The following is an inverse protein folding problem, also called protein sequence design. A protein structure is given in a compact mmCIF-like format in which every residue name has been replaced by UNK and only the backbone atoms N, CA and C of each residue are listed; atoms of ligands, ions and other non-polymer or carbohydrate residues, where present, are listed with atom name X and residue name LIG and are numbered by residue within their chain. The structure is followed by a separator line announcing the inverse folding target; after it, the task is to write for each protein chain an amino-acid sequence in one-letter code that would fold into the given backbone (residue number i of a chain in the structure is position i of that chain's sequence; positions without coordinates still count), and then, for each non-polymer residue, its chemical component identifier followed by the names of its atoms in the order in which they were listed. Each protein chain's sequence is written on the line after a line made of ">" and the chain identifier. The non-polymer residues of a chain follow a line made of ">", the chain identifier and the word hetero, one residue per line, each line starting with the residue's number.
data_IF_750438802888
#
_entry.id   IF_750438802888
#
_cell.length_a   1.000
_cell.length_b   1.000
_cell.length_c   1.000
_cell.angle_alpha   90.00
_cell.angle_beta   90.00
_cell.angle_gamma   90.00
#
_symmetry.space_group_name_H-M   'P 1'
#
loop_
_entity.id
_entity.type
_entity.pdbx_description
1 polymer ?
#
# COMPACT_ATOMS: atom_id res chain seq x y z
N UNK A 1 5.56 -18.69 5.62
CA UNK A 1 5.36 -17.37 5.61
C UNK A 1 6.03 -16.36 5.20
N UNK A 2 5.44 -14.94 4.40
CA UNK A 2 6.61 -14.37 3.34
C UNK A 2 7.17 -13.04 4.40
N UNK A 3 8.15 -12.74 4.19
CA UNK A 3 8.79 -12.01 5.21
C UNK A 3 8.65 -10.22 4.67
N UNK A 4 8.47 -9.75 5.84
CA UNK A 4 7.12 -8.23 5.43
C UNK A 4 8.64 -7.26 5.63
N UNK A 5 8.32 -6.02 5.20
CA UNK A 5 8.85 -5.26 6.16
C UNK A 5 8.95 -4.50 7.50
N UNK A 6 9.97 -4.06 8.20
CA UNK A 6 10.01 -3.30 9.23
C UNK A 6 9.44 -2.38 9.24
N UNK A 7 8.43 -1.68 10.03
CA UNK A 7 7.98 -0.56 10.21
C UNK A 7 9.10 0.70 10.76
N UNK A 8 9.18 1.69 10.02
CA UNK A 8 10.61 2.91 10.37
C UNK A 8 9.85 3.50 12.02
N UNK A 9 8.66 3.03 13.00
CA UNK A 9 8.55 3.94 13.47
C UNK A 9 7.65 3.06 14.38
N UNK A 10 6.91 3.84 15.91
CA UNK A 10 6.22 2.78 16.79
C UNK A 10 4.47 2.56 16.45
N UNK A 11 5.05 2.18 15.14
CA UNK A 11 3.83 1.50 14.93
C UNK A 11 3.29 0.95 14.07
N UNK A 12 1.93 -0.98 14.01
CA UNK A 12 2.48 -1.63 12.91
C UNK A 12 1.71 -1.50 11.82
N UNK A 13 1.89 -2.70 11.16
CA UNK A 13 1.59 -2.66 9.63
C UNK A 13 -0.10 -2.27 9.54
N UNK A 14 -0.48 -3.13 10.36
CA UNK A 14 -2.40 -3.39 10.10
C UNK A 14 -2.74 -2.77 11.45
N UNK A 15 -3.63 -2.44 11.60
CA UNK A 15 -4.75 -2.42 13.21
C UNK A 15 -6.13 -3.17 12.38
N UNK A 16 -6.32 -3.82 13.41
CA UNK A 16 -8.09 -4.33 13.12
C UNK A 16 -9.24 -3.86 13.94
N UNK A 17 -10.02 -2.93 13.61
CA UNK A 17 -11.26 -2.66 14.36
C UNK A 17 -12.08 -3.13 13.82
N UNK A 18 -13.09 -3.99 14.88
CA UNK A 18 -14.03 -4.69 14.28
C UNK A 18 -13.65 -5.63 13.49
N UNK A 19 -14.17 -5.02 12.40
CA UNK A 19 -14.66 -6.08 10.64
C UNK A 19 -13.48 -5.12 10.03
N UNK A 20 -13.24 -3.79 10.37
CA UNK A 20 -12.47 -2.98 9.77
C UNK A 20 -10.35 -3.38 9.93
N UNK A 21 -9.50 -3.32 8.80
CA UNK A 21 -8.26 -2.97 8.55
C UNK A 21 -8.08 -2.30 8.45
N UNK A 22 -7.43 -1.53 8.98
CA UNK A 22 -6.70 -0.13 9.15
C UNK A 22 -5.02 -0.54 8.57
N UNK A 23 -4.49 0.09 7.17
CA UNK A 23 -3.28 -0.40 6.96
C UNK A 23 -2.32 0.85 6.74
N UNK A 24 -0.89 0.85 7.47
CA UNK A 24 -0.35 1.99 7.81
C UNK A 24 0.40 2.41 6.55
N UNK A 25 0.44 3.84 6.13
CA UNK A 25 1.11 4.41 4.46
C UNK A 25 2.54 3.01 4.61
N UNK A 26 2.12 2.30 3.16
CA UNK A 26 3.04 2.05 2.83
C UNK A 26 4.06 2.37 1.28
N UNK A 27 5.44 1.70 1.37
CA UNK A 27 6.05 2.12 0.46
C UNK A 27 6.65 1.22 -0.07
N UNK A 28 7.72 1.76 -1.37
CA UNK A 28 8.04 0.48 -2.31
C UNK A 28 9.14 -0.19 -0.81
N UNK A 29 9.87 -0.07 -0.20
CA UNK A 29 10.77 -0.69 0.64
C UNK A 29 10.74 -1.99 0.77
N UNK A 30 11.48 -2.82 0.32
CA UNK A 30 11.63 -4.03 0.68
C UNK A 30 12.09 -4.57 1.89
N UNK A 31 12.07 -5.87 2.39
CA UNK A 31 11.98 -6.42 3.37
C UNK A 31 13.35 -6.47 3.85
N UNK A 32 14.18 -6.21 3.01
CA UNK A 32 15.86 -6.07 3.29
C UNK A 32 16.27 -4.88 3.47
N UNK A 33 15.84 -3.79 3.39
CA UNK A 33 15.55 -1.98 3.43
C UNK A 33 15.86 -1.38 1.71
N UNK A 34 16.50 -2.43 0.80
CA UNK A 34 16.28 -1.75 -0.05
C UNK A 34 14.81 -1.01 -1.12
N UNK A 35 14.68 -0.06 -1.94
CA UNK A 35 13.82 0.82 -2.05
C UNK A 35 13.62 -0.08 -3.78
N UNK A 36 12.72 -0.55 -4.33
CA UNK A 36 12.11 -0.97 -5.50
C UNK A 36 11.78 0.07 -6.48
N UNK A 37 12.37 -0.02 -7.51
CA UNK A 37 12.09 1.25 -8.24
C UNK A 37 13.08 2.57 -8.10
N UNK A 38 14.24 1.97 -8.11
CA UNK A 38 15.52 2.71 -7.79
C UNK A 38 16.53 2.32 -8.77
N UNK A 39 16.59 3.13 -10.33
CA UNK A 39 17.98 2.72 -11.24
C UNK A 39 19.03 3.63 -10.90
N UNK A 40 20.72 3.01 -10.90
CA UNK A 40 21.26 3.68 -10.91
C UNK A 40 21.04 4.42 -12.82
N UNK A 41 21.60 5.20 -13.26
CA UNK A 41 21.91 5.75 -14.41
C UNK A 41 23.53 6.12 -14.98
N UNK A 42 24.24 6.34 -14.02
CA UNK A 42 25.89 6.49 -14.33
C UNK A 42 26.61 6.53 -12.95
N UNK A 43 27.56 6.34 -13.35
CA UNK A 43 28.74 6.27 -11.87
C UNK A 43 28.67 7.33 -10.94
N UNK A 44 27.87 8.29 -11.04
CA UNK A 44 27.47 9.83 -10.43
C UNK A 44 26.71 9.43 -9.56
N UNK A 45 26.04 8.47 -9.71
CA UNK A 45 24.88 8.60 -8.64
C UNK A 45 23.20 8.78 -8.81
N UNK A 46 23.42 9.66 -10.03
CA UNK A 46 22.02 9.98 -10.90
C UNK A 46 21.39 8.61 -11.00
N UNK A 47 19.60 8.73 -10.15
CA UNK A 47 18.72 7.73 -10.44
C UNK A 47 17.64 7.95 -11.11
N UNK A 48 17.23 7.32 -11.62
CA UNK A 48 15.87 6.82 -11.95
C UNK A 48 15.18 6.86 -10.84
N UNK A 49 13.68 7.51 -10.76
CA UNK A 49 12.90 6.76 -9.43
C UNK A 49 11.77 5.96 -10.33
N UNK A 50 11.25 5.16 -10.28
CA UNK A 50 10.28 4.42 -11.95
C UNK A 50 8.79 4.40 -11.20
N UNK A 51 8.35 4.95 -11.21
CA UNK A 51 7.12 5.09 -10.31
C UNK A 51 5.73 4.06 -10.44
N UNK A 52 6.11 3.44 -11.60
CA UNK A 52 5.11 1.79 -12.08
C UNK A 52 5.86 1.03 -11.07
N UNK A 53 7.26 0.65 -10.86
CA UNK A 53 7.53 -0.02 -10.41
C UNK A 53 7.66 0.03 -8.80
N UNK A 54 7.38 1.49 -8.30
CA UNK A 54 7.05 1.89 -7.07
C UNK A 54 5.80 1.64 -6.88
N UNK A 55 4.91 1.98 -7.77
CA UNK A 55 3.62 1.43 -7.11
C UNK A 55 3.14 0.03 -7.29
N UNK A 56 3.80 -0.76 -7.61
CA UNK A 56 3.67 -2.25 -8.09
C UNK A 56 4.08 -2.82 -6.73
N UNK A 57 4.79 -2.05 -6.52
CA UNK A 57 5.92 -3.24 -4.90
C UNK A 57 5.03 -2.44 -4.06
N UNK A 58 4.41 -1.48 -3.95
CA UNK A 58 3.76 -0.87 -2.72
C UNK A 58 1.96 -1.74 -2.48
N UNK A 59 2.25 -1.88 -3.58
CA UNK A 59 0.45 -2.94 -3.66
C UNK A 59 0.72 -3.77 -3.20
N UNK A 60 2.05 -4.45 -3.68
CA UNK A 60 2.48 -6.03 -3.10
C UNK A 60 2.59 -6.37 -1.96
N UNK A 61 3.27 -4.90 -1.36
CA UNK A 61 3.70 -5.22 0.46
C UNK A 61 2.07 -4.88 1.25
N UNK A 62 1.19 -3.93 0.59
CA UNK A 62 0.05 -3.88 1.15
C UNK A 62 -0.91 -5.36 1.06
N UNK A 63 -0.69 -6.08 0.21
CA UNK A 63 -1.14 -7.12 -0.50
C UNK A 63 -0.78 -7.95 0.88
N UNK A 64 0.72 -8.14 0.90
CA UNK A 64 0.71 -9.08 1.76
C UNK A 64 0.73 -8.84 3.39
N UNK A 65 0.23 -7.19 3.63
CA UNK A 65 -0.16 -6.82 5.12
C UNK A 65 -1.49 -7.41 5.35
N UNK A 66 -1.99 -7.16 4.34
CA UNK A 66 -3.68 -7.87 4.36
C UNK A 66 -3.52 -9.41 4.47
N UNK A 67 -2.76 -10.30 4.06
CA UNK A 67 -2.97 -11.68 4.21
C UNK A 67 -2.77 -11.96 5.38
N UNK A 68 -1.89 -11.27 6.04
CA UNK A 68 -2.03 -11.79 7.76
C UNK A 68 -3.04 -11.37 8.36
N UNK A 69 -3.62 -10.90 7.85
CA UNK A 69 -5.40 -10.38 8.79
C UNK A 69 -6.56 -10.99 8.37
N UNK A 70 -6.27 -12.02 6.93
CA UNK A 70 -6.77 -13.11 6.59
C UNK A 70 -7.82 -12.54 5.47
N UNK A 71 -7.46 -11.29 4.80
CA UNK A 71 -7.61 -10.36 3.42
C UNK A 71 -7.25 -10.18 2.74
N UNK A 72 -7.65 -9.37 1.13
CA UNK A 72 -6.77 -9.58 0.18
C UNK A 72 -7.49 -8.36 -0.61
N UNK A 73 -6.33 -8.15 -1.40
CA UNK A 73 -6.98 -6.60 -2.52
C UNK A 73 -8.60 -6.09 -2.68
N UNK A 74 -8.75 -6.93 -2.74
CA UNK A 74 -10.39 -7.31 -2.74
C UNK A 74 -11.15 -6.85 -1.75
N UNK A 75 -10.68 -6.94 -0.85
CA UNK A 75 -11.60 -6.48 0.31
C UNK A 75 -11.18 -4.75 0.82
N UNK A 76 -10.31 -3.93 -0.01
CA UNK A 76 -9.96 -2.94 0.32
C UNK A 76 -11.03 -1.68 -0.11
N UNK A 77 -11.19 -0.97 0.73
CA UNK A 77 -12.62 -0.14 0.31
C UNK A 77 -12.64 1.37 0.17
N UNK A 78 -10.79 1.76 0.53
CA UNK A 78 -10.84 2.88 0.22
C UNK A 78 -9.23 2.79 0.61
N UNK A 79 -8.60 3.86 -0.89
CA UNK A 79 -7.20 4.40 -0.61
C UNK A 79 -6.82 5.98 -0.99
N UNK A 80 -6.10 6.58 -0.58
CA UNK A 80 -5.68 7.25 -0.37
C UNK A 80 -3.83 7.40 -0.51
N UNK A 81 -3.45 7.97 -1.49
CA UNK A 81 -2.14 8.23 -2.05
C UNK A 81 -1.46 9.29 -2.21
N UNK A 82 0.28 8.92 -2.02
CA UNK A 82 0.73 10.37 -1.76
C UNK A 82 1.85 10.50 -3.11
N UNK A 83 1.60 11.42 -3.47
CA UNK A 83 3.10 11.38 -4.68
C UNK A 83 4.22 12.66 -4.50
N UNK A 84 4.98 12.32 -4.84
CA UNK A 84 5.82 13.38 -4.42
C UNK A 84 5.98 14.42 -5.73
N UNK A 85 5.36 14.13 -7.00
CA UNK A 85 4.79 15.08 -7.90
C UNK A 85 3.73 14.45 -8.81
N UNK A 86 3.30 15.38 -9.38
CA UNK A 86 2.27 14.93 -9.82
C UNK A 86 2.16 14.54 -11.43
N UNK A 87 3.74 14.98 -12.05
CA UNK A 87 3.69 14.08 -13.18
C UNK A 87 4.11 12.68 -13.45
N UNK A 88 3.73 12.18 -12.14
CA UNK A 88 4.02 10.70 -11.97
C UNK A 88 2.54 10.40 -12.15
N UNK A 89 1.42 11.25 -11.89
CA UNK A 89 0.54 10.48 -12.12
C UNK A 89 0.04 9.75 -13.17
N UNK A 90 0.51 9.68 -14.55
CA UNK A 90 -0.11 8.85 -15.40
C UNK A 90 0.50 7.69 -15.10
N UNK A 91 1.67 7.98 -15.49
CA UNK A 91 2.37 6.23 -14.55
C UNK A 91 1.69 5.53 -13.25
N UNK A 92 1.47 5.74 -12.00
CA UNK A 92 0.57 5.40 -10.99
C UNK A 92 -0.40 4.99 -11.41
N UNK A 93 -1.20 5.60 -12.24
CA UNK A 93 -2.83 5.46 -12.29
C UNK A 93 -2.83 3.83 -13.29
N UNK A 94 -1.46 3.78 -14.50
CA UNK A 94 -1.35 2.81 -15.22
C UNK A 94 -0.80 1.28 -14.04
N UNK A 95 -0.14 1.76 -13.38
CA UNK A 95 0.38 0.83 -12.52
C UNK A 95 -0.80 0.10 -11.49
N UNK A 96 -1.52 1.20 -10.90
CA UNK A 96 -3.10 0.99 -10.35
C UNK A 96 -3.82 0.26 -10.76
N UNK A 97 -3.80 0.05 -12.00
CA UNK A 97 -4.87 0.09 -12.84
C UNK A 97 -4.43 -2.00 -12.74
N UNK A 98 -3.62 -2.03 -12.79
CA UNK A 98 -3.34 -3.71 -12.68
C UNK A 98 -3.55 -4.25 -11.49
N UNK A 99 -3.88 -3.34 -10.63
CA UNK A 99 -4.33 -4.38 -9.08
C UNK A 99 -6.35 -3.75 -8.93
N UNK A 100 -6.38 -3.01 -9.51
CA UNK A 100 -7.73 -2.55 -9.00
C UNK A 100 -8.80 -2.01 -10.20
N UNK A 101 -9.78 -2.36 -10.44
CA UNK A 101 -10.89 -2.39 -11.45
C UNK A 101 -11.69 -0.88 -10.82
N UNK A 102 -12.14 0.07 -11.81
CA UNK A 102 -12.59 1.09 -11.42
C UNK A 102 -14.06 0.67 -11.41
N UNK A 103 -14.72 -0.57 -11.68
CA UNK A 103 -16.48 -0.74 -11.51
C UNK A 103 -16.32 -1.13 -10.03
N UNK A 104 -15.87 -1.66 -9.32
CA UNK A 104 -15.36 -2.68 -8.64
C UNK A 104 -14.14 -2.25 -7.19
N UNK A 105 -13.69 -1.57 -7.53
CA UNK A 105 -12.35 -1.12 -6.73
C UNK A 105 -12.99 -0.35 -5.91
N UNK A 106 -11.54 -0.22 -4.78
CA UNK A 106 -12.16 0.92 -4.04
C UNK A 106 -11.97 2.46 -4.04
N UNK A 107 -12.78 3.28 -3.01
CA UNK A 107 -12.57 4.88 -3.44
C UNK A 107 -11.42 4.97 -3.64
N UNK A 108 -10.29 6.52 -3.82
CA UNK A 108 -9.61 6.85 -3.87
C UNK A 108 -9.39 8.23 -3.90
N UNK A 109 -8.29 8.81 -3.07
CA UNK A 109 -7.97 10.03 -3.21
C UNK A 109 -6.43 10.21 -3.32
N UNK A 110 -5.64 11.06 -3.99
CA UNK A 110 -4.53 11.06 -4.88
C UNK A 110 -4.27 12.43 -4.17
N UNK A 111 -3.17 12.45 -3.67
CA UNK A 111 -2.89 14.27 -3.40
C UNK A 111 -0.77 14.17 -3.34
N UNK A 112 -0.42 15.06 -3.70
CA UNK A 112 1.17 15.36 -3.67
C UNK A 112 1.19 16.06 -2.35
N UNK A 113 2.97 15.52 -2.44
CA UNK A 113 3.36 15.86 -0.59
C UNK A 113 4.59 16.43 -1.33
N UNK A 114 5.33 17.08 0.01
CA UNK A 114 6.50 17.70 -0.41
C UNK A 114 7.51 16.89 -0.48
N UNK A 115 7.45 15.67 0.17
CA UNK A 115 8.20 14.93 0.61
C UNK A 115 8.14 13.01 1.38
N UNK A 116 8.37 12.19 1.16
CA UNK A 116 8.25 10.95 1.95
C UNK A 116 9.05 10.67 2.92
N UNK A 117 9.03 9.60 3.62
CA UNK A 117 9.90 9.37 4.62
C UNK A 117 11.33 8.90 4.12
N UNK A 118 11.95 8.69 2.80
CA UNK A 118 13.31 8.38 2.36
C UNK A 118 13.12 9.37 0.80
N UNK A 119 14.52 10.05 0.17
CA UNK A 119 14.48 10.86 -0.60
C UNK A 119 14.03 9.94 -2.17
N UNK A 120 14.61 8.49 -1.79
CA UNK A 120 14.15 7.67 -3.78
C UNK A 120 12.75 7.05 -3.39
N UNK A 121 11.91 7.61 -2.19
CA UNK A 121 10.08 7.30 -2.33
C UNK A 121 9.27 8.33 -3.40
N UNK A 122 8.53 7.90 -4.49
CA UNK A 122 7.97 8.87 -4.87
C UNK A 122 6.72 8.54 -4.80
N UNK A 123 5.89 7.40 -4.09
CA UNK A 123 4.89 7.06 -3.72
C UNK A 123 4.69 6.30 -2.55
N UNK A 124 3.72 6.67 -1.69
CA UNK A 124 3.20 6.10 -0.77
C UNK A 124 1.89 5.61 -0.74
N UNK A 125 1.07 4.55 -0.47
CA UNK A 125 0.14 4.34 -0.22
C UNK A 125 -0.63 3.81 0.83
N UNK A 126 -1.82 4.39 1.67
CA UNK A 126 -2.71 3.98 2.76
C UNK A 126 -4.23 3.59 2.43
N UNK A 127 -4.23 2.42 3.00
CA UNK A 127 -5.75 1.82 2.44
C UNK A 127 -6.33 1.15 4.00
N UNK A 128 -7.79 1.23 3.52
CA UNK A 128 -8.69 0.46 4.86
C UNK A 128 -9.10 -0.58 4.09
N UNK A 129 -9.19 -2.00 4.56
CA UNK A 129 -10.40 -2.90 3.87
C UNK A 129 -11.44 -2.84 4.80
N UNK A 130 -12.02 -4.09 4.72
CA UNK A 130 -13.49 -4.62 4.97
C UNK A 130 -13.59 -5.99 5.17
N UNK A 131 -12.96 -6.66 6.19
CA UNK A 131 -12.97 -8.06 5.93
C UNK A 131 -13.81 -8.90 7.43
N UNK A 132 -15.14 -9.14 7.20
CA UNK A 132 -15.73 -9.64 8.69
C UNK A 132 -14.57 -10.82 9.47
N UNK A 133 -14.22 -10.15 10.38
CA UNK A 133 -13.55 -10.92 11.77
C UNK A 133 -14.64 -11.78 12.39
N UNK A 134 -13.64 -13.09 12.14
CA UNK A 134 -14.25 -14.57 12.50
C UNK A 134 -14.81 -14.37 14.43
N UNK A 135 -13.63 -13.55 15.17
CA UNK A 135 -13.96 -13.66 16.43
C UNK A 135 -15.29 -12.94 16.66
N UNK A 136 -15.37 -11.89 16.10
CA UNK A 136 -16.78 -11.29 16.36
C UNK A 136 -18.30 -12.12 15.85
N UNK A 137 -18.35 -13.58 15.49
CA UNK A 137 -19.21 -13.82 15.40
C UNK A 137 -20.30 -14.29 16.51
N UNK A 138 -21.13 -13.80 16.12
CA UNK A 138 -22.16 -14.22 17.29
C UNK A 138 -22.93 -15.60 17.58
N UNK A 139 -23.05 -16.00 18.71
CA UNK A 139 -23.36 -16.96 18.68
C UNK A 139 -24.94 -17.93 18.11
N UNK A 140 -24.74 -19.28 18.05
CA UNK A 140 -25.87 -19.35 16.86
C UNK A 140 -27.12 -18.78 17.23
N UNK A 141 -27.93 -18.24 16.27
CA UNK A 141 -29.26 -18.04 16.57
C UNK A 141 -29.20 -16.79 16.90
N UNK A 142 -28.26 -15.43 17.12
CA UNK A 142 -28.33 -14.29 17.36
C UNK A 142 -27.17 -13.71 16.01
N UNK A 143 -28.03 -12.46 15.64
CA UNK A 143 -27.62 -11.27 14.07
C UNK A 143 -27.38 -10.49 14.79
N UNK A 144 -26.34 -9.99 14.14
CA UNK A 144 -26.38 -8.52 14.26
C UNK A 144 -26.73 -7.37 13.53
#
# INVERSE_FOLDING_TARGET
>A
MTKKVTPRGAYPHTKRVGDFIFVSGTSSRRADNTIAGVDLIDEMGTKHLNIKEQTREVLKNIEKNLMNEGATLADVVDVTSFLVNMNDFAGYNEAYAEFFDAVTGPTRTTVAVHQLPHPDLVVEIKVMAYKKNPSLTLPEGEEV
#
